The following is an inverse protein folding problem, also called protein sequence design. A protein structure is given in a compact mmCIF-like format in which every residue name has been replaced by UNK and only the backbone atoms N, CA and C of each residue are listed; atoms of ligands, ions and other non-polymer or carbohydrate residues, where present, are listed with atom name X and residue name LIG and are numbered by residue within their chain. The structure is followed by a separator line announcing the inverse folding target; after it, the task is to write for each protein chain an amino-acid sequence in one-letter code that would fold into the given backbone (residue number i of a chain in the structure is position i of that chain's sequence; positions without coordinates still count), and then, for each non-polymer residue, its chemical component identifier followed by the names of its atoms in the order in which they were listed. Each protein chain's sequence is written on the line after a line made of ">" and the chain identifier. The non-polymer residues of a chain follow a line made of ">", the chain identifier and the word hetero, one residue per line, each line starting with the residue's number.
data_IF_398886617473
#
_entry.id   IF_398886617473
#
_cell.length_a   1.000
_cell.length_b   1.000
_cell.length_c   1.000
_cell.angle_alpha   90.00
_cell.angle_beta   90.00
_cell.angle_gamma   90.00
#
_symmetry.space_group_name_H-M   'P 1'
#
loop_
_entity.id
_entity.type
_entity.pdbx_description
1 polymer ?
#
# COMPACT_ATOMS: atom_id res chain seq x y z
N UNK A 1 12.57 4.44 12.77
CA UNK A 1 11.40 5.06 11.83
C UNK A 1 9.83 4.59 12.41
N UNK A 2 9.43 5.16 11.92
CA UNK A 2 7.82 5.39 12.92
C UNK A 2 6.84 4.29 11.86
N UNK A 3 5.74 3.77 12.55
CA UNK A 3 4.47 2.98 11.85
C UNK A 3 3.91 3.55 10.63
N UNK A 4 4.32 5.18 10.79
CA UNK A 4 3.61 5.83 9.30
C UNK A 4 4.77 5.90 7.85
N UNK A 5 5.76 5.69 8.83
CA UNK A 5 6.97 5.57 7.75
C UNK A 5 7.05 4.31 7.23
N UNK A 6 7.07 3.90 7.75
CA UNK A 6 7.10 2.40 7.04
C UNK A 6 5.64 2.04 6.54
N UNK A 7 4.44 2.41 7.04
CA UNK A 7 3.63 2.26 5.99
C UNK A 7 3.73 2.92 4.57
N UNK A 8 4.32 4.27 4.50
CA UNK A 8 4.45 4.95 3.30
C UNK A 8 5.44 4.19 2.54
N UNK A 9 6.59 3.67 3.00
CA UNK A 9 7.73 2.31 2.26
C UNK A 9 7.10 1.53 1.41
N UNK A 10 5.87 0.88 2.31
CA UNK A 10 5.39 -0.43 1.93
C UNK A 10 4.38 0.18 0.70
N UNK A 11 3.58 1.23 0.71
CA UNK A 11 2.99 1.84 -0.69
C UNK A 11 3.73 2.28 -1.30
N UNK A 12 5.02 2.06 -1.43
CA UNK A 12 5.80 2.98 -2.16
C UNK A 12 6.26 1.54 -3.02
N UNK A 13 6.61 0.95 -2.07
CA UNK A 13 7.28 -0.71 -2.57
C UNK A 13 6.25 -1.35 -3.62
N UNK A 14 5.05 -1.34 -3.39
CA UNK A 14 3.89 -2.11 -3.77
C UNK A 14 3.15 -1.52 -5.09
N UNK A 15 3.52 0.17 -5.12
CA UNK A 15 3.58 1.01 -6.35
C UNK A 15 3.84 0.60 -7.51
N UNK A 16 5.48 0.71 -6.81
CA UNK A 16 6.52 0.28 -7.62
C UNK A 16 6.42 -1.08 -8.59
N UNK A 17 6.01 -2.11 -7.65
CA UNK A 17 5.63 -3.20 -8.22
C UNK A 17 4.04 -3.50 -9.48
N UNK A 18 3.84 -2.38 -10.04
CA UNK A 18 3.23 -2.02 -11.33
C UNK A 18 3.38 -1.52 -11.91
N UNK A 19 4.59 -1.40 -12.17
CA UNK A 19 5.65 -1.02 -13.26
C UNK A 19 6.63 -1.96 -13.79
N UNK A 20 6.60 -3.18 -12.98
CA UNK A 20 7.51 -3.90 -13.53
C UNK A 20 6.77 -5.58 -13.14
N UNK A 21 7.28 -6.70 -14.05
CA UNK A 21 6.72 -7.77 -14.37
C UNK A 21 7.48 -8.78 -13.41
N UNK A 22 7.30 -10.36 -12.42
CA UNK A 22 7.45 -10.68 -11.38
C UNK A 22 8.76 -11.07 -11.64
N UNK A 23 9.95 -11.13 -13.26
CA UNK A 23 10.73 -11.49 -12.99
C UNK A 23 11.81 -9.90 -12.38
N UNK A 24 11.76 -9.00 -13.22
CA UNK A 24 12.02 -7.33 -12.82
C UNK A 24 12.07 -7.40 -11.56
N UNK A 25 10.78 -7.31 -10.61
CA UNK A 25 10.59 -6.56 -9.24
C UNK A 25 11.80 -6.91 -8.31
N UNK A 26 12.16 -8.06 -8.47
CA UNK A 26 12.84 -8.41 -7.35
C UNK A 26 14.33 -7.62 -7.15
N UNK A 27 14.83 -7.37 -8.34
CA UNK A 27 15.95 -6.12 -8.25
C UNK A 27 15.43 -5.06 -8.57
N UNK A 28 14.27 -4.30 -8.96
CA UNK A 28 14.21 -3.36 -8.28
C UNK A 28 13.69 -2.63 -7.37
N UNK A 29 12.73 -3.83 -6.73
CA UNK A 29 12.45 -3.44 -4.90
C UNK A 29 14.13 -3.92 -4.37
N UNK A 30 15.38 -4.42 -4.11
CA UNK A 30 16.63 -3.60 -3.69
C UNK A 30 17.47 -2.46 -4.29
N UNK A 31 17.21 -2.18 -5.29
CA UNK A 31 17.13 -1.08 -5.75
C UNK A 31 16.53 -0.26 -4.84
N UNK A 32 15.43 0.01 -4.53
CA UNK A 32 14.31 0.44 -3.55
C UNK A 32 15.27 0.83 -2.30
N UNK A 33 15.28 -0.32 -1.56
CA UNK A 33 16.25 -0.48 -0.51
C UNK A 33 17.48 -0.24 -0.25
N UNK A 34 18.11 0.20 -1.48
CA UNK A 34 19.50 1.02 -1.08
C UNK A 34 19.39 2.28 -1.51
N UNK A 35 18.33 3.20 -2.15
CA UNK A 35 18.32 4.32 -2.57
C UNK A 35 17.01 4.69 -2.48
N UNK A 36 16.50 4.73 -1.72
CA UNK A 36 14.65 5.18 -2.05
C UNK A 36 14.31 6.64 -2.69
N UNK A 37 14.04 6.34 -3.80
CA UNK A 37 14.15 7.57 -4.79
C UNK A 37 13.07 8.64 -4.47
N UNK A 38 12.08 8.18 -3.88
CA UNK A 38 10.74 8.61 -3.54
C UNK A 38 10.61 9.65 -2.11
N UNK A 39 11.91 9.81 -1.38
CA UNK A 39 12.13 10.43 -0.26
C UNK A 39 12.54 11.65 -0.81
N UNK A 40 11.62 12.80 -0.23
CA UNK A 40 12.16 14.10 -0.33
C UNK A 40 13.18 14.70 1.03
N UNK A 41 12.68 13.61 2.11
CA UNK A 41 13.72 13.64 2.62
C UNK A 41 14.56 12.62 2.72
N UNK A 42 15.81 12.49 2.45
CA UNK A 42 16.79 11.98 2.09
C UNK A 42 17.51 11.61 3.48
N UNK A 43 17.41 12.02 4.58
CA UNK A 43 17.77 11.29 5.50
C UNK A 43 16.62 9.86 6.04
N UNK A 44 15.65 10.07 6.18
CA UNK A 44 14.39 8.76 6.10
C UNK A 44 15.00 7.06 5.64
N UNK A 45 15.90 7.21 4.10
CA UNK A 45 16.36 6.73 3.39
C UNK A 45 17.93 5.70 4.14
N UNK A 46 18.57 6.67 4.59
CA UNK A 46 19.50 6.49 5.00
C UNK A 46 19.57 6.13 6.85
N UNK A 47 17.91 5.81 7.27
CA UNK A 47 17.83 5.11 8.65
C UNK A 47 17.37 4.24 8.82
N UNK A 48 17.13 3.40 7.44
CA UNK A 48 16.22 2.01 7.51
C UNK A 48 17.50 1.36 7.90
N UNK A 49 17.23 0.83 9.21
CA UNK A 49 18.23 -0.27 9.97
C UNK A 49 17.71 -1.71 8.90
N UNK A 50 18.15 -2.76 9.67
CA UNK A 50 18.26 -3.91 8.94
C UNK A 50 16.75 -4.49 9.42
N UNK A 51 16.58 -4.48 10.52
CA UNK A 51 15.36 -4.69 11.25
C UNK A 51 14.17 -4.30 10.79
N UNK A 52 14.41 -2.95 10.34
CA UNK A 52 13.11 -2.40 9.06
C UNK A 52 13.14 -2.88 8.21
N UNK A 53 13.98 -3.06 7.50
CA UNK A 53 14.13 -3.33 6.14
C UNK A 53 13.44 -5.16 6.23
N UNK A 54 13.95 -6.06 6.91
CA UNK A 54 13.16 -7.13 7.43
C UNK A 54 11.60 -6.96 7.67
N UNK A 55 11.28 -6.42 7.94
CA UNK A 55 9.61 -6.30 8.44
C UNK A 55 9.17 -5.49 6.70
N UNK A 56 9.57 -4.34 6.43
CA UNK A 56 9.38 -4.19 5.28
C UNK A 56 8.61 -5.14 4.00
N UNK A 57 10.16 -5.89 3.93
CA UNK A 57 10.28 -7.01 2.97
C UNK A 57 9.03 -7.91 3.21
N UNK A 58 9.12 -8.97 4.32
CA UNK A 58 8.13 -9.40 4.95
C UNK A 58 6.61 -9.45 4.65
N UNK A 59 6.48 -7.45 5.29
CA UNK A 59 5.11 -7.10 4.68
C UNK A 59 4.84 -7.03 3.48
N UNK A 60 5.53 -6.58 2.44
CA UNK A 60 5.61 -6.37 0.88
C UNK A 60 5.58 -7.74 0.33
N UNK A 61 6.09 -8.86 1.07
CA UNK A 61 5.88 -10.15 0.52
C UNK A 61 4.52 -10.50 1.00
N UNK A 62 4.21 -10.61 1.89
CA UNK A 62 2.60 -11.02 2.43
C UNK A 62 1.32 -10.17 1.91
N UNK A 63 1.62 -9.10 1.55
CA UNK A 63 0.62 -8.88 0.91
C UNK A 63 0.73 -9.00 -0.72
N UNK A 64 1.82 -9.19 -1.49
CA UNK A 64 1.85 -9.83 -2.64
C UNK A 64 1.27 -10.84 -2.90
N UNK A 65 1.67 -12.07 -2.02
CA UNK A 65 1.13 -13.41 -1.72
C UNK A 65 -0.59 -12.80 -1.35
N UNK A 66 -1.23 -12.52 -0.76
CA UNK A 66 -2.50 -12.38 -0.70
C UNK A 66 -3.49 -11.57 -1.70
N UNK A 67 -2.65 -11.23 -2.72
CA UNK A 67 -3.47 -9.94 -3.78
C UNK A 67 -4.38 -10.56 -4.78
N UNK A 68 -4.44 -12.06 -5.34
CA UNK A 68 -5.75 -12.37 -5.17
C UNK A 68 -7.24 -12.33 -4.30
N UNK A 69 -6.71 -12.67 -3.10
CA UNK A 69 -7.80 -12.78 -2.22
C UNK A 69 -8.42 -11.25 -2.13
N UNK A 70 -7.45 -10.18 -1.94
CA UNK A 70 -7.43 -8.90 -1.71
C UNK A 70 -8.24 -8.23 -2.92
N UNK A 71 -8.32 -8.13 -3.92
CA UNK A 71 -8.39 -7.86 -4.85
C UNK A 71 -9.97 -8.70 -5.09
N UNK A 72 -10.18 -9.44 -4.82
CA UNK A 72 -11.53 -10.13 -5.07
C UNK A 72 -12.42 -9.30 -3.93
N UNK A 73 -11.88 -9.21 -2.54
CA UNK A 73 -12.76 -8.20 -1.43
C UNK A 73 -12.91 -7.20 -1.83
N UNK A 74 -11.61 -6.33 -2.99
CA UNK A 74 -11.73 -4.98 -2.76
C UNK A 74 -13.04 -4.75 -4.16
N UNK A 75 -12.73 -5.38 -4.99
CA UNK A 75 -14.11 -5.71 -6.27
C UNK A 75 -15.47 -6.29 -6.03
N UNK A 76 -15.69 -6.68 -4.96
CA UNK A 76 -17.01 -7.18 -4.31
C UNK A 76 -17.24 -5.79 -4.21
N UNK A 77 -16.87 -4.95 -3.37
CA UNK A 77 -17.27 -3.37 -3.38
C UNK A 77 -16.92 -2.53 -3.76
N UNK A 78 -16.38 -2.37 -4.71
CA UNK A 78 -15.84 -1.27 -5.40
C UNK A 78 -17.02 -0.86 -6.75
N UNK A 79 -17.85 -1.44 -7.06
CA UNK A 79 -19.21 -1.15 -7.86
C UNK A 79 -19.22 -0.64 -9.30
N UNK A 80 -18.53 -1.74 -10.10
CA UNK A 80 -17.76 -1.50 -11.50
C UNK A 80 -16.68 -1.00 -11.41
N UNK A 81 -15.87 -0.71 -10.66
CA UNK A 81 -14.35 -0.20 -10.80
C UNK A 81 -14.03 -1.57 -10.31
N UNK A 82 -13.25 -2.55 -11.27
CA UNK A 82 -12.39 -3.02 -11.48
C UNK A 82 -10.86 -3.13 -10.95
N UNK A 83 -10.52 -3.28 -9.92
CA UNK A 83 -8.59 -2.85 -9.56
C UNK A 83 -7.75 -2.96 -10.70
N UNK A 84 -7.68 -4.12 -11.64
CA UNK A 84 -7.14 -3.69 -12.96
C UNK A 84 -7.60 -2.48 -13.63
N UNK A 85 -8.72 -1.83 -13.65
CA UNK A 85 -9.24 -0.53 -13.82
C UNK A 85 -8.96 0.66 -13.01
N UNK A 86 -8.46 0.37 -11.81
CA UNK A 86 -7.96 1.69 -11.01
C UNK A 86 -6.78 2.19 -11.19
N UNK A 87 -6.45 3.42 -11.03
CA UNK A 87 -5.29 3.66 -11.13
C UNK A 87 -4.30 3.00 -10.22
N UNK A 88 -2.78 3.63 -10.80
CA UNK A 88 -2.00 2.78 -9.44
C UNK A 88 -1.78 2.84 -8.35
N UNK A 89 -1.71 4.32 -7.68
CA UNK A 89 -2.13 4.81 -6.53
C UNK A 89 -3.31 4.14 -6.10
N UNK A 90 -4.32 4.58 -6.09
CA UNK A 90 -5.29 4.44 -5.62
C UNK A 90 -5.27 2.49 -5.58
N UNK A 91 -5.16 1.40 -6.66
CA UNK A 91 -5.16 0.00 -6.35
C UNK A 91 -3.92 0.05 -5.35
N UNK A 92 -2.87 0.33 -5.06
CA UNK A 92 -1.95 -0.20 -4.37
C UNK A 92 -2.34 0.47 -2.97
N UNK A 93 -3.09 1.62 -2.66
CA UNK A 93 -3.46 1.93 -1.49
C UNK A 93 -4.87 0.80 -0.94
N UNK A 94 -5.28 0.67 -1.92
CA UNK A 94 -6.43 -0.28 -1.46
C UNK A 94 -6.08 -1.82 -0.94
N UNK A 95 -5.37 -1.87 -1.79
CA UNK A 95 -4.40 -3.23 -1.61
C UNK A 95 -3.73 -3.15 0.30
N UNK A 96 -3.00 -2.15 0.22
CA UNK A 96 -2.23 -2.20 1.52
C UNK A 96 -3.08 -1.85 2.56
N UNK A 97 -3.92 -1.24 2.74
CA UNK A 97 -5.16 -0.86 3.49
C UNK A 97 -6.32 -2.44 3.80
N UNK A 98 -6.12 -2.86 2.52
CA UNK A 98 -7.25 -4.03 2.73
C UNK A 98 -6.60 -4.88 3.73
N UNK A 99 -5.62 -5.38 3.63
CA UNK A 99 -4.42 -5.94 3.97
C UNK A 99 -4.73 -5.61 5.55
N UNK A 100 -4.19 -4.33 5.72
CA UNK A 100 -4.35 -4.25 7.07
C UNK A 100 -5.61 -3.94 8.02
N UNK A 101 -6.79 -3.85 7.64
CA UNK A 101 -7.87 -4.02 8.19
C UNK A 101 -8.09 -5.65 8.46
N UNK A 102 -8.18 -6.49 7.53
CA UNK A 102 -8.21 -8.40 7.14
C UNK A 102 -7.07 -8.68 8.23
N UNK A 103 -6.08 -8.36 7.96
CA UNK A 103 -4.86 -9.38 8.50
C UNK A 103 -3.87 -8.87 9.70
N UNK A 104 -4.03 -7.53 10.37
CA UNK A 104 -3.37 -6.83 11.38
C UNK A 104 -4.09 -6.64 11.94
N UNK A 105 -4.47 -7.49 13.38
CA UNK A 105 -5.38 -7.02 14.73
C UNK A 105 -4.44 -5.53 15.39
N UNK A 106 -3.16 -5.26 15.00
CA UNK A 106 -2.80 -4.51 15.83
C UNK A 106 -3.13 -2.81 14.74
N UNK A 107 -3.67 -2.64 13.96
CA UNK A 107 -4.23 -1.91 13.48
C UNK A 107 -5.79 -1.36 13.68
N UNK A 108 -6.74 -0.52 14.40
CA UNK A 108 -7.35 -0.28 13.93
C UNK A 108 -8.04 0.48 12.80
N UNK A 109 -9.27 -0.29 12.17
CA UNK A 109 -10.04 0.00 10.58
C UNK A 109 -9.84 1.52 10.68
N UNK A 110 -10.11 2.24 11.76
CA UNK A 110 -10.05 3.64 11.48
C UNK A 110 -8.46 4.52 10.93
N UNK A 111 -7.61 3.43 11.85
CA UNK A 111 -6.67 4.02 11.22
C UNK A 111 -5.85 3.72 9.66
N UNK A 112 -6.16 2.52 9.72
CA UNK A 112 -5.93 1.96 7.98
C UNK A 112 -6.66 3.01 7.26
N UNK A 113 -7.56 3.51 7.14
CA UNK A 113 -8.45 3.83 6.42
C UNK A 113 -7.77 5.40 6.48
N UNK A 114 -7.64 5.97 7.09
CA UNK A 114 -6.78 7.38 7.54
C UNK A 114 -6.08 7.67 7.02
N UNK A 115 -5.11 6.46 6.95
CA UNK A 115 -3.51 6.52 6.82
C UNK A 115 -3.75 5.98 5.46
N UNK A 116 -4.80 5.89 4.53
CA UNK A 116 -4.53 5.35 3.42
C UNK A 116 -5.43 6.77 2.78
N UNK A 117 -6.38 7.28 3.22
CA UNK A 117 -6.35 8.61 2.89
C UNK A 117 -5.43 9.94 2.77
N UNK A 118 -5.04 9.55 3.93
CA UNK A 118 -3.68 10.72 3.85
C UNK A 118 -2.37 10.50 2.67
N UNK A 119 -2.34 9.10 2.17
CA UNK A 119 -1.45 8.90 1.24
C UNK A 119 -1.98 9.36 -0.07
N UNK A 120 -3.47 8.83 -0.37
CA UNK A 120 -4.18 9.54 -1.40
C UNK A 120 -4.05 10.80 -1.54
N UNK A 121 -4.35 11.41 -1.01
CA UNK A 121 -3.91 13.42 -0.80
C UNK A 121 -3.00 13.75 -1.34
N UNK A 122 -1.43 12.87 -0.90
CA UNK A 122 -0.26 13.02 -1.18
C UNK A 122 0.19 12.64 -2.53
N UNK A 123 -0.06 11.70 -2.86
CA UNK A 123 0.64 10.70 -4.14
C UNK A 123 -0.62 10.87 -5.25
N UNK A 124 -1.76 10.88 -5.10
CA UNK A 124 -2.77 10.86 -6.23
C UNK A 124 -3.06 11.81 -6.27
N UNK A 125 -4.66 12.16 -7.21
CA UNK A 125 -5.35 13.13 -7.66
C UNK A 125 -6.09 13.75 -6.87
N UNK A 126 -6.63 14.78 -7.21
CA UNK A 126 -7.94 15.44 -5.82
C UNK A 126 -8.71 14.56 -5.79
N UNK A 127 -9.55 13.60 -6.72
CA UNK A 127 -10.52 12.69 -6.14
C UNK A 127 -10.21 11.45 -5.85
N UNK A 128 -9.01 10.95 -5.87
CA UNK A 128 -8.40 9.40 -5.10
C UNK A 128 -8.35 9.61 -3.18
N UNK A 129 -8.49 10.29 -2.83
CA UNK A 129 -8.44 10.39 -1.34
C UNK A 129 -10.18 10.10 -1.24
N UNK A 130 -11.11 10.83 -1.34
CA UNK A 130 -12.68 9.97 -1.80
C UNK A 130 -13.09 8.89 -2.34
N UNK A 131 -12.60 8.13 -3.64
CA UNK A 131 -12.09 7.26 -4.01
C UNK A 131 -12.23 5.84 -3.16
N UNK A 132 -10.75 6.25 -2.47
CA UNK A 132 -9.99 5.47 -1.71
C UNK A 132 -11.02 5.08 -0.09
N UNK A 133 -11.60 6.12 -0.23
CA UNK A 133 -12.36 6.46 1.58
C UNK A 133 -13.17 5.67 1.58
N UNK A 134 -14.52 5.86 0.56
CA UNK A 134 -15.51 5.20 -0.38
C UNK A 134 -15.53 3.39 -0.41
N UNK A 135 -14.26 2.79 -0.94
CA UNK A 135 -13.98 1.96 -0.99
C UNK A 135 -13.71 1.52 0.32
N UNK A 136 -13.45 1.75 0.91
CA UNK A 136 -12.65 0.97 2.26
C UNK A 136 -13.99 1.18 3.38
N UNK A 137 -14.54 2.45 3.43
CA UNK A 137 -15.66 2.47 4.06
C UNK A 137 -16.71 1.27 3.89
N UNK A 138 -16.93 0.92 2.57
CA UNK A 138 -18.01 -0.27 2.13
C UNK A 138 -17.46 -1.43 2.53
N UNK A 139 -16.18 -1.75 2.82
CA UNK A 139 -15.56 -2.98 3.10
C UNK A 139 -15.49 -2.99 4.13
N UNK A 140 -14.83 -1.99 5.23
CA UNK A 140 -15.11 -2.16 6.84
C UNK A 140 -17.23 -2.83 7.00
N UNK A 141 -18.09 -2.04 6.34
CA UNK A 141 -19.67 -2.35 6.51
C UNK A 141 -20.32 -3.67 6.14
N UNK A 142 -19.17 -4.40 5.08
CA UNK A 142 -19.77 -5.71 4.94
C UNK A 142 -18.52 -7.07 5.69
N UNK A 143 -17.85 -6.61 6.94
CA UNK A 143 -17.62 -7.35 7.68
C UNK A 143 -18.43 -8.26 8.49
#
# INVERSE_FOLDING_TARGET
>A
MTRREVREHTFRALFQKEFYNSEEYPEQYQRYLEDPVFSEDTDAAAQMDDATREYLTGRVASIAEKLPELDEKINAVARGWKTNRMGKVEVSLLRLATYEILYDEEIPEKVAINEAVELAKRYGTDDSSSFVNGILGELVKKQ
#
